data_IF_716699416524
#
_entry.id   IF_716699416524
#
_cell.length_a   1.000
_cell.length_b   1.000
_cell.length_c   1.000
_cell.angle_alpha   90.00
_cell.angle_beta   90.00
_cell.angle_gamma   90.00
#
_symmetry.space_group_name_H-M   'P 1'
#
loop_
_entity.id
_entity.type
_entity.pdbx_description
1 polymer ?
#
# COMPACT_ATOMS: atom_id res chain seq x y z
N UNK A 1 18.30 -29.76 47.96
CA UNK A 1 18.38 -28.60 48.45
C UNK A 1 18.04 -27.44 47.66
N UNK A 2 16.72 -27.34 47.70
CA UNK A 2 15.35 -27.52 48.60
C UNK A 2 14.45 -26.72 47.33
N UNK A 3 13.30 -27.45 46.70
CA UNK A 3 12.57 -27.07 46.02
C UNK A 3 11.36 -26.34 46.56
N UNK A 4 10.64 -25.60 45.45
CA UNK A 4 9.19 -25.02 45.27
C UNK A 4 8.31 -25.03 46.81
N UNK A 5 7.42 -24.04 46.82
CA UNK A 5 6.35 -23.90 46.09
C UNK A 5 5.16 -22.84 45.26
N UNK A 6 4.19 -22.90 44.77
CA UNK A 6 3.37 -22.18 44.51
C UNK A 6 2.59 -22.47 45.08
N UNK A 7 1.37 -20.99 45.44
CA UNK A 7 -0.21 -20.70 46.39
C UNK A 7 -0.71 -20.71 45.71
N UNK A 8 -1.84 -21.32 45.62
CA UNK A 8 -3.35 -21.16 45.37
C UNK A 8 -3.83 -21.30 46.59
N UNK A 9 -4.93 -20.03 46.35
CA UNK A 9 -5.84 -19.76 47.60
C UNK A 9 -7.23 -19.89 46.59
N UNK A 10 -8.30 -20.80 47.07
CA UNK A 10 -10.04 -20.34 46.71
C UNK A 10 -9.92 -20.27 48.27
N UNK A 11 -11.17 -19.50 48.42
CA UNK A 11 -12.60 -19.49 49.00
C UNK A 11 -13.36 -18.31 48.93
N UNK A 12 -14.61 -18.66 48.71
CA UNK A 12 -16.10 -19.69 48.88
C UNK A 12 -17.36 -18.59 49.05
N UNK A 13 -18.63 -19.14 48.00
CA UNK A 13 -19.96 -19.08 48.57
C UNK A 13 -20.27 -17.79 48.74
N UNK A 14 -21.46 -17.07 48.17
CA UNK A 14 -22.83 -17.89 48.28
C UNK A 14 -24.36 -17.13 47.34
N UNK A 15 -25.02 -17.45 47.41
CA UNK A 15 -26.54 -16.67 47.06
C UNK A 15 -26.65 -16.97 45.63
N UNK A 16 -27.93 -18.03 44.80
CA UNK A 16 -29.32 -18.33 45.47
C UNK A 16 -29.96 -17.64 44.63
N UNK A 17 -30.97 -18.11 43.88
CA UNK A 17 -32.32 -18.32 43.08
C UNK A 17 -32.20 -18.48 41.84
N UNK A 18 -32.73 -20.09 41.18
CA UNK A 18 -34.02 -20.58 41.53
C UNK A 18 -34.55 -20.11 40.28
N UNK A 19 -35.84 -20.55 39.81
CA UNK A 19 -35.93 -21.90 39.41
C UNK A 19 -36.88 -21.70 37.70
N UNK A 20 -37.06 -22.81 36.75
CA UNK A 20 -37.68 -22.98 35.81
C UNK A 20 -37.06 -23.86 34.43
N UNK A 21 -37.88 -25.44 34.72
CA UNK A 21 -37.87 -26.24 34.38
C UNK A 21 -38.92 -25.75 33.65
N UNK A 22 -39.48 -26.91 32.27
CA UNK A 22 -39.68 -27.95 32.03
C UNK A 22 -40.15 -27.76 30.26
N UNK A 23 -39.49 -28.65 28.83
CA UNK A 23 -40.49 -29.70 28.69
C UNK A 23 -39.55 -30.28 27.62
N UNK A 24 -39.15 -31.25 27.47
CA UNK A 24 -38.98 -32.96 26.34
C UNK A 24 -40.03 -33.26 25.61
N UNK A 25 -39.14 -33.06 23.96
CA UNK A 25 -40.63 -34.03 23.39
C UNK A 25 -38.92 -34.71 21.81
N UNK A 26 -39.08 -35.59 22.17
CA UNK A 26 -38.59 -36.29 20.83
C UNK A 26 -39.85 -36.86 20.35
N UNK A 27 -39.30 -36.63 18.94
CA UNK A 27 -40.19 -37.47 17.79
C UNK A 27 -39.08 -37.67 16.59
N UNK A 28 -38.39 -39.28 16.86
CA UNK A 28 -38.35 -40.15 15.37
C UNK A 28 -38.99 -39.99 14.60
N UNK A 29 -38.82 -39.39 13.43
CA UNK A 29 -39.28 -40.19 12.05
C UNK A 29 -38.53 -39.98 10.73
N UNK A 30 -37.84 -41.65 10.57
CA UNK A 30 -37.38 -41.55 9.38
C UNK A 30 -38.86 -41.90 8.46
N UNK A 31 -38.95 -40.96 6.93
CA UNK A 31 -39.66 -41.36 5.79
C UNK A 31 -38.84 -40.61 4.56
N UNK A 32 -38.43 -41.85 3.67
CA UNK A 32 -37.74 -41.53 2.63
C UNK A 32 -38.84 -40.87 1.82
N UNK A 33 -38.22 -39.87 0.91
CA UNK A 33 -39.34 -38.68 -0.17
C UNK A 33 -39.49 -39.92 -1.04
N UNK A 34 -40.76 -40.05 -1.55
CA UNK A 34 -41.88 -40.77 -2.51
C UNK A 34 -40.89 -39.87 -3.88
N UNK A 35 -41.15 -40.51 -5.51
CA UNK A 35 -40.10 -39.57 -6.57
C UNK A 35 -41.15 -39.10 -6.82
N UNK A 36 -40.78 -38.07 -7.81
CA UNK A 36 -41.87 -36.89 -8.10
C UNK A 36 -42.10 -37.36 -9.72
N UNK A 37 -43.40 -37.27 -10.42
CA UNK A 37 -42.78 -37.74 -11.93
C UNK A 37 -41.98 -37.15 -12.53
N UNK A 38 -41.17 -37.57 -13.40
CA UNK A 38 -40.81 -36.68 -14.60
C UNK A 38 -41.59 -36.65 -15.79
N UNK A 39 -41.62 -35.67 -16.05
CA UNK A 39 -42.48 -35.15 -17.34
C UNK A 39 -41.22 -35.44 -18.36
N UNK A 40 -41.50 -36.00 -19.94
CA UNK A 40 -41.19 -36.55 -20.89
C UNK A 40 -40.38 -35.25 -21.45
N UNK A 41 -38.97 -35.27 -22.26
CA UNK A 41 -38.36 -34.59 -22.61
C UNK A 41 -38.69 -34.52 -24.05
N UNK A 42 -38.63 -33.43 -24.78
CA UNK A 42 -38.83 -33.61 -26.49
C UNK A 42 -37.84 -33.89 -27.27
N UNK A 43 -37.59 -35.24 -27.90
CA UNK A 43 -36.79 -35.59 -28.57
C UNK A 43 -35.99 -34.29 -29.84
N UNK A 44 -34.86 -34.12 -30.12
CA UNK A 44 -33.95 -33.27 -31.19
C UNK A 44 -34.22 -33.89 -32.55
N UNK A 45 -34.99 -32.90 -32.92
CA UNK A 45 -35.01 -33.73 -34.54
C UNK A 45 -33.68 -32.85 -35.24
N UNK A 46 -33.14 -33.98 -36.36
CA UNK A 46 -31.66 -33.13 -37.26
C UNK A 46 -31.82 -32.74 -38.31
N UNK A 47 -31.11 -31.41 -38.13
CA UNK A 47 -30.97 -31.12 -39.55
C UNK A 47 -29.07 -30.79 -39.87
N UNK A 48 -28.45 -30.81 -40.44
CA UNK A 48 -28.36 -30.76 -41.82
C UNK A 48 -27.33 -30.60 -42.26
N UNK A 49 -26.49 -31.00 -43.48
CA UNK A 49 -25.07 -30.67 -43.15
C UNK A 49 -25.20 -29.56 -44.69
N UNK A 50 -24.61 -28.67 -44.38
CA UNK A 50 -24.24 -27.85 -45.81
C UNK A 50 -22.69 -26.68 -45.53
N UNK A 51 -21.69 -26.46 -46.08
CA UNK A 51 -20.64 -26.11 -46.67
C UNK A 51 -20.68 -25.71 -48.02
N UNK A 52 -19.57 -25.00 -48.50
CA UNK A 52 -19.29 -23.41 -48.64
C UNK A 52 -19.51 -22.60 -49.66
N UNK A 53 -19.45 -21.55 -50.02
CA UNK A 53 -19.05 -20.89 -50.77
C UNK A 53 -18.48 -19.38 -50.62
N UNK A 54 -17.40 -19.12 -51.36
CA UNK A 54 -16.45 -17.50 -51.12
C UNK A 54 -16.43 -17.58 -52.77
N UNK A 55 -16.09 -16.19 -53.41
CA UNK A 55 -15.97 -15.03 -53.01
C UNK A 55 -15.90 -13.64 -53.64
N UNK A 56 -15.75 -12.61 -53.89
CA UNK A 56 -15.43 -11.83 -54.50
C UNK A 56 -16.16 -10.50 -54.49
N UNK A 57 -15.82 -9.22 -55.62
CA UNK A 57 -14.93 -8.07 -54.45
C UNK A 57 -16.07 -6.80 -54.65
N UNK A 58 -15.18 -5.77 -54.33
CA UNK A 58 -15.07 -4.23 -55.15
C UNK A 58 -15.09 -3.07 -54.31
N UNK A 59 -13.95 -2.23 -54.49
CA UNK A 59 -13.66 -0.88 -54.09
C UNK A 59 -14.05 0.45 -54.24
N UNK A 60 -13.51 1.59 -54.27
CA UNK A 60 -14.06 2.41 -53.30
C UNK A 60 -14.24 3.63 -53.88
N UNK A 61 -14.85 4.97 -53.23
CA UNK A 61 -14.67 5.67 -53.41
C UNK A 61 -15.42 7.20 -52.25
N UNK A 62 -15.00 7.89 -51.84
CA UNK A 62 -14.98 9.36 -51.51
C UNK A 62 -16.76 10.17 -51.71
N UNK A 63 -16.93 10.54 -50.24
CA UNK A 63 -17.17 11.90 -50.18
C UNK A 63 -17.49 12.65 -48.49
N UNK A 64 -17.22 13.71 -48.74
CA UNK A 64 -17.23 14.43 -47.20
C UNK A 64 -19.23 14.83 -46.93
N UNK A 65 -19.46 15.17 -45.76
CA UNK A 65 -19.63 16.32 -45.08
C UNK A 65 -19.76 16.26 -43.77
N UNK A 66 -19.49 17.49 -43.36
CA UNK A 66 -19.75 18.09 -41.68
C UNK A 66 -21.17 18.19 -41.69
N UNK A 67 -21.77 17.87 -40.16
CA UNK A 67 -22.75 19.13 -40.07
C UNK A 67 -22.04 19.14 -38.61
N UNK A 68 -22.18 20.72 -37.97
CA UNK A 68 -22.06 21.32 -36.90
C UNK A 68 -23.72 20.99 -36.43
N UNK A 69 -23.34 21.20 -34.73
CA UNK A 69 -24.34 21.79 -34.07
C UNK A 69 -24.97 20.33 -32.97
N UNK A 70 -24.98 20.92 -31.53
CA UNK A 70 -26.02 19.72 -30.68
C UNK A 70 -25.13 19.15 -29.67
N UNK A 71 -23.92 20.60 -28.77
CA UNK A 71 -23.26 19.95 -27.32
C UNK A 71 -24.60 19.88 -26.43
N UNK A 72 -25.13 19.19 -26.44
CA UNK A 72 -25.85 18.71 -24.85
C UNK A 72 -24.93 18.13 -23.67
N UNK A 73 -24.87 18.98 -22.87
CA UNK A 73 -23.12 18.67 -21.54
C UNK A 73 -24.45 17.70 -21.21
N UNK A 74 -23.73 15.88 -21.15
CA UNK A 74 -23.63 15.04 -20.02
C UNK A 74 -23.00 14.94 -19.28
N UNK A 75 -23.59 14.88 -17.86
CA UNK A 75 -23.09 14.97 -16.67
C UNK A 75 -21.62 14.71 -16.40
N UNK A 76 -20.57 15.09 -15.88
CA UNK A 76 -19.75 14.77 -15.49
C UNK A 76 -19.07 13.75 -15.26
N UNK A 77 -19.14 12.78 -14.99
CA UNK A 77 -19.11 11.13 -14.56
C UNK A 77 -17.11 11.13 -14.64
N UNK A 78 -17.02 11.68 -13.59
CA UNK A 78 -16.03 11.83 -12.82
C UNK A 78 -15.07 10.55 -12.71
N UNK A 79 -14.83 9.39 -14.15
CA UNK A 79 -14.05 8.25 -14.32
C UNK A 79 -12.32 8.99 -13.93
N UNK A 80 -12.04 8.94 -12.79
CA UNK A 80 -10.77 9.09 -13.10
C UNK A 80 -9.90 8.35 -13.89
N UNK A 81 -9.32 8.31 -14.32
CA UNK A 81 -7.94 8.05 -15.08
C UNK A 81 -7.02 7.85 -15.02
N UNK A 82 -6.59 7.15 -13.46
CA UNK A 82 -4.58 7.11 -13.09
C UNK A 82 -4.04 6.41 -14.56
N UNK A 83 -3.26 7.18 -14.75
CA UNK A 83 -2.59 6.40 -16.33
C UNK A 83 -2.20 5.56 -15.98
N UNK A 84 -2.39 4.07 -16.31
CA UNK A 84 -1.68 3.05 -16.55
C UNK A 84 -0.01 3.23 -16.33
N UNK A 85 0.93 2.64 -15.94
CA UNK A 85 2.38 3.06 -15.46
C UNK A 85 2.58 2.37 -17.00
N UNK A 86 2.87 3.15 -17.96
CA UNK A 86 3.33 2.87 -19.19
C UNK A 86 3.33 3.32 -20.55
N UNK A 87 2.68 4.42 -20.05
CA UNK A 87 2.64 5.83 -21.24
C UNK A 87 3.90 6.91 -21.07
N UNK A 88 4.92 6.69 -21.93
CA UNK A 88 5.70 8.00 -22.51
C UNK A 88 5.67 8.87 -22.53
N UNK A 89 6.09 9.37 -21.40
CA UNK A 89 5.48 11.39 -21.63
C UNK A 89 6.21 11.31 -22.52
N UNK A 90 6.08 12.76 -23.39
CA UNK A 90 7.19 13.42 -24.09
C UNK A 90 8.30 13.83 -24.01
N UNK A 91 9.63 13.50 -24.57
CA UNK A 91 10.94 14.28 -24.31
C UNK A 91 10.94 15.79 -24.53
N UNK A 92 10.85 16.38 -23.21
CA UNK A 92 11.32 17.76 -23.82
C UNK A 92 13.07 17.57 -23.62
N UNK A 93 12.90 18.08 -24.94
CA UNK A 93 14.06 18.49 -25.26
C UNK A 93 15.05 19.64 -24.61
N UNK A 94 15.98 19.67 -23.75
CA UNK A 94 16.73 20.62 -22.87
C UNK A 94 17.37 21.47 -23.92
N UNK A 95 17.27 22.19 -23.63
CA UNK A 95 18.27 23.51 -24.54
C UNK A 95 19.39 23.62 -23.98
N UNK A 96 20.28 23.48 -25.55
CA UNK A 96 21.66 22.98 -25.07
C UNK A 96 22.18 25.24 -25.18
N UNK A 97 23.49 24.69 -23.65
CA UNK A 97 24.07 25.52 -23.32
C UNK A 97 25.13 26.44 -24.40
N UNK A 98 25.09 27.31 -24.43
CA UNK A 98 26.18 28.60 -25.29
C UNK A 98 27.39 28.58 -24.38
N UNK A 99 28.59 28.05 -25.09
CA UNK A 99 30.05 28.24 -24.54
C UNK A 99 30.42 29.49 -23.87
N UNK A 100 30.95 29.96 -22.58
CA UNK A 100 31.42 31.28 -22.17
C UNK A 100 32.63 31.31 -22.39
N UNK A 101 33.49 32.33 -23.16
CA UNK A 101 34.99 32.20 -23.02
C UNK A 101 35.40 32.57 -22.10
N UNK A 102 36.70 31.49 -22.28
CA UNK A 102 37.96 31.23 -21.07
C UNK A 102 38.39 32.98 -20.98
N UNK A 103 38.26 33.49 -19.65
CA UNK A 103 38.92 34.64 -19.62
C UNK A 103 40.42 34.46 -18.78
N UNK A 104 41.33 34.97 -19.89
CA UNK A 104 43.08 34.77 -19.25
C UNK A 104 43.31 35.05 -17.77
N UNK A 105 43.93 34.35 -17.70
CA UNK A 105 44.55 34.77 -15.77
C UNK A 105 45.81 35.37 -15.56
N UNK A 106 45.59 36.78 -14.74
CA UNK A 106 47.34 37.70 -14.82
C UNK A 106 48.19 36.86 -14.31
N UNK A 107 49.63 37.32 -14.63
CA UNK A 107 50.75 36.66 -14.35
C UNK A 107 50.96 36.85 -12.85
N UNK A 108 51.32 36.41 -12.08
CA UNK A 108 51.92 36.72 -11.11
C UNK A 108 53.48 37.59 -10.60
N UNK A 109 53.86 38.61 -9.99
CA UNK A 109 54.92 38.77 -10.11
C UNK A 109 55.88 37.79 -9.17
N UNK A 110 57.08 38.03 -9.34
CA UNK A 110 58.22 36.98 -8.58
C UNK A 110 58.70 37.45 -7.17
N UNK A 111 58.21 36.66 -6.36
CA UNK A 111 58.65 37.17 -4.96
C UNK A 111 60.01 36.91 -4.90
N UNK A 112 61.18 37.86 -3.84
CA UNK A 112 61.82 37.74 -3.20
C UNK A 112 62.16 36.71 -2.80
N UNK A 113 63.87 36.32 -2.51
CA UNK A 113 64.79 35.21 -2.24
C UNK A 113 64.58 35.03 -0.52
N UNK A 114 64.13 33.85 0.11
CA UNK A 114 63.63 33.33 1.64
C UNK A 114 64.48 33.34 2.64
N UNK A 115 64.05 33.72 3.75
CA UNK A 115 64.12 33.42 5.18
C UNK A 115 64.47 31.90 5.34
N UNK A 116 65.11 31.99 6.15
CA UNK A 116 65.37 30.08 6.62
C UNK A 116 63.79 30.11 7.05
N UNK A 117 63.46 28.65 6.67
CA UNK A 117 61.55 28.36 7.51
C UNK A 117 61.67 27.32 8.65
N UNK A 118 61.25 27.86 9.71
CA UNK A 118 61.40 27.01 10.70
C UNK A 118 60.82 25.13 10.38
N UNK A 119 61.94 24.52 11.22
CA UNK A 119 61.86 23.20 10.89
C UNK A 119 59.91 22.94 11.11
N UNK A 120 59.35 22.48 10.27
CA UNK A 120 58.02 21.64 10.55
C UNK A 120 57.93 20.38 11.55
N UNK A 121 57.32 21.33 12.69
CA UNK A 121 57.09 20.42 14.11
C UNK A 121 56.10 19.62 12.83
N UNK A 122 56.11 18.01 13.70
CA UNK A 122 54.90 16.89 13.01
C UNK A 122 54.06 17.30 13.83
N UNK A 123 52.57 17.76 12.61
CA UNK A 123 51.15 18.21 13.24
C UNK A 123 51.11 17.21 14.34
N UNK A 124 50.27 16.96 15.51
CA UNK A 124 49.66 15.65 16.01
C UNK A 124 48.70 15.39 14.97
N UNK A 125 48.81 14.21 14.65
CA UNK A 125 47.33 13.10 13.89
C UNK A 125 46.68 13.77 15.02
N UNK A 126 45.18 13.85 14.56
CA UNK A 126 44.04 14.02 14.89
C UNK A 126 43.53 12.84 15.85
N UNK A 127 42.97 13.00 17.05
CA UNK A 127 42.62 11.75 17.39
C UNK A 127 41.43 10.90 16.38
N UNK A 128 41.46 9.44 16.33
CA UNK A 128 40.03 9.09 15.64
C UNK A 128 38.88 9.68 15.66
N UNK A 129 38.28 10.12 14.96
CA UNK A 129 36.94 10.25 15.23
C UNK A 129 35.69 8.91 15.89
N UNK A 130 35.22 9.64 16.95
CA UNK A 130 35.30 8.30 17.81
C UNK A 130 34.00 7.71 16.69
N UNK A 131 34.05 6.56 17.15
CA UNK A 131 32.33 5.46 16.28
C UNK A 131 31.27 6.05 17.05
N UNK A 132 30.75 5.87 15.77
CA UNK A 132 28.99 6.04 16.02
C UNK A 132 28.64 4.57 17.22
N UNK A 133 28.32 5.24 18.36
CA UNK A 133 27.87 4.28 19.01
C UNK A 133 26.31 3.34 18.49
N UNK A 134 26.08 2.36 18.79
CA UNK A 134 24.91 1.60 17.93
C UNK A 134 23.60 2.28 18.34
N UNK A 135 22.82 2.40 17.37
CA UNK A 135 21.63 3.10 17.13
C UNK A 135 20.49 2.71 17.72
N UNK A 136 19.93 3.93 18.84
CA UNK A 136 18.66 3.20 19.75
C UNK A 136 17.46 2.31 18.71
N UNK A 137 16.51 1.56 19.09
CA UNK A 137 15.16 1.54 18.98
C UNK A 137 14.35 2.70 18.86
N UNK A 138 13.86 3.10 17.81
CA UNK A 138 12.97 3.79 17.09
C UNK A 138 11.29 3.27 18.70
N UNK A 139 11.05 3.99 18.93
CA UNK A 139 9.97 3.24 19.70
C UNK A 139 8.52 4.45 19.50
N UNK A 140 8.77 4.97 18.86
CA UNK A 140 7.84 6.56 17.76
C UNK A 140 6.81 5.52 17.64
N UNK A 141 5.26 6.16 17.95
CA UNK A 141 4.19 5.46 17.72
C UNK A 141 3.49 6.88 16.78
N UNK A 142 3.61 6.27 15.57
CA UNK A 142 2.44 7.39 14.74
C UNK A 142 1.59 6.98 13.84
N UNK A 143 0.51 7.01 12.81
CA UNK A 143 0.15 6.68 11.66
C UNK A 143 0.69 7.17 10.51
N UNK A 144 1.80 7.69 10.52
CA UNK A 144 3.00 7.91 9.29
C UNK A 144 3.71 6.73 9.38
N UNK A 145 3.85 6.13 7.95
CA UNK A 145 4.76 5.45 7.46
C UNK A 145 5.24 5.91 5.71
N UNK A 146 6.03 4.96 6.13
CA UNK A 146 7.07 4.92 4.49
C UNK A 146 6.99 3.82 3.77
N UNK A 147 6.55 3.91 2.36
CA UNK A 147 7.27 2.69 1.35
C UNK A 147 8.83 2.35 0.84
N UNK A 148 9.62 1.07 1.01
CA UNK A 148 10.33 1.23 0.42
C UNK A 148 10.84 0.49 -0.38
N UNK A 149 10.74 0.98 -1.73
CA UNK A 149 11.29 0.14 -2.90
C UNK A 149 12.32 -0.30 -3.65
N UNK A 150 13.30 -0.53 -2.39
CA UNK A 150 14.65 -0.39 -2.78
C UNK A 150 15.41 -1.03 -1.27
N UNK A 151 16.20 -1.70 -0.90
CA UNK A 151 17.22 -2.07 0.06
C UNK A 151 18.57 -1.27 -0.15
N UNK A 152 19.04 -0.37 0.81
CA UNK A 152 20.42 0.37 0.81
C UNK A 152 20.47 0.88 2.38
N UNK A 153 21.62 0.95 2.64
CA UNK A 153 21.79 1.57 4.09
C UNK A 153 21.84 3.15 3.82
N UNK A 154 21.99 3.90 3.12
CA UNK A 154 21.47 5.19 2.99
C UNK A 154 19.67 5.34 2.99
N UNK A 155 18.83 4.13 2.18
CA UNK A 155 17.88 4.35 2.82
C UNK A 155 17.15 3.75 4.31
N UNK A 156 17.81 2.99 4.88
CA UNK A 156 17.82 2.96 6.30
C UNK A 156 18.20 4.10 6.85
N UNK A 157 19.09 4.85 6.77
CA UNK A 157 19.59 5.90 7.46
C UNK A 157 18.28 7.01 7.39
N UNK A 158 17.45 6.94 6.01
CA UNK A 158 16.47 8.21 6.02
C UNK A 158 15.09 7.43 6.82
N UNK A 159 15.02 6.07 6.87
CA UNK A 159 14.14 5.34 7.97
C UNK A 159 14.35 6.45 9.47
N UNK A 160 15.81 6.19 9.75
CA UNK A 160 15.98 6.27 11.34
C UNK A 160 15.34 7.75 11.30
N UNK A 161 15.94 8.57 10.80
CA UNK A 161 15.50 9.74 10.61
C UNK A 161 13.63 9.85 10.48
N UNK A 162 13.29 9.65 9.41
CA UNK A 162 11.91 9.52 9.48
C UNK A 162 11.14 8.85 10.20
N UNK A 163 11.98 7.74 11.35
CA UNK A 163 10.65 7.23 12.25
C UNK A 163 9.56 6.65 12.35
N UNK A 164 8.78 5.90 10.75
CA UNK A 164 8.16 5.28 10.53
C UNK A 164 7.07 4.78 11.54
N UNK A 165 5.76 4.64 11.22
CA UNK A 165 5.35 3.62 12.33
C UNK A 165 4.49 2.44 11.33
N UNK A 166 4.76 3.02 9.60
CA UNK A 166 3.82 1.86 9.23
C UNK A 166 5.27 1.70 7.91
N UNK A 167 5.71 0.25 7.64
CA UNK A 167 6.91 0.31 6.58
C UNK A 167 6.67 -0.61 5.46
N UNK A 168 5.98 -0.31 4.65
CA UNK A 168 6.12 -1.37 3.56
C UNK A 168 7.33 -1.43 2.97
N UNK A 169 7.54 -3.14 2.74
CA UNK A 169 8.87 -3.05 2.05
C UNK A 169 8.54 -4.01 1.12
N UNK A 170 9.49 -3.48 -0.52
CA UNK A 170 9.23 -4.56 -1.59
C UNK A 170 10.13 -5.66 -1.60
N UNK A 171 10.04 -6.24 -1.56
CA UNK A 171 11.10 -8.03 -1.69
C UNK A 171 12.15 -7.79 -0.90
N UNK A 172 12.13 -7.73 0.57
CA UNK A 172 13.14 -7.50 1.31
C UNK A 172 13.97 -8.80 1.36
N UNK A 173 15.04 -8.43 1.27
CA UNK A 173 16.33 -9.53 2.28
C UNK A 173 15.91 -9.82 3.80
N UNK A 174 15.81 -11.16 4.04
CA UNK A 174 15.97 -11.69 5.06
C UNK A 174 16.68 -11.00 6.28
N UNK A 175 17.89 -10.28 6.33
CA UNK A 175 18.73 -9.96 7.09
C UNK A 175 18.19 -8.63 7.12
N UNK A 176 17.77 -7.22 5.99
CA UNK A 176 17.74 -5.86 6.08
C UNK A 176 16.09 -6.14 6.97
N UNK A 177 14.97 -6.94 6.48
CA UNK A 177 13.91 -6.87 7.24
C UNK A 177 14.13 -6.93 8.78
N UNK A 178 15.05 -8.20 8.99
CA UNK A 178 15.20 -8.31 10.67
C UNK A 178 16.00 -7.28 11.43
N UNK A 179 16.83 -6.06 10.34
CA UNK A 179 17.38 -4.61 10.85
C UNK A 179 16.27 -4.40 11.15
N UNK A 180 15.62 -3.90 9.66
CA UNK A 180 14.16 -2.97 10.65
C UNK A 180 13.90 -3.25 11.60
N UNK A 181 12.70 -4.39 11.76
CA UNK A 181 12.11 -5.00 13.03
C UNK A 181 13.18 -4.92 13.61
N UNK A 182 14.48 -5.09 14.26
CA UNK A 182 15.44 -4.57 15.70
C UNK A 182 15.50 -2.79 15.89
N UNK A 183 14.90 -2.27 14.57
CA UNK A 183 15.17 -0.75 14.70
C UNK A 183 14.43 -0.01 15.10
N UNK A 184 12.60 -0.57 14.65
CA UNK A 184 11.53 -0.15 14.50
C UNK A 184 10.76 -1.17 15.14
N UNK A 185 11.03 -1.79 16.53
CA UNK A 185 10.03 -3.06 17.12
C UNK A 185 8.79 -2.50 16.70
N UNK A 186 8.52 -1.39 17.23
CA UNK A 186 7.04 -0.95 17.21
C UNK A 186 6.07 -0.96 16.03
N UNK A 187 6.91 -0.78 14.43
CA UNK A 187 5.83 -0.58 13.49
C UNK A 187 5.29 -1.46 13.02
N UNK A 188 4.57 -1.27 12.19
CA UNK A 188 3.86 -2.26 11.24
C UNK A 188 4.32 -2.39 10.24
N UNK A 189 5.04 -3.33 9.59
CA UNK A 189 5.69 -4.02 8.44
C UNK A 189 4.96 -4.89 7.37
N UNK A 190 4.45 -3.74 6.48
CA UNK A 190 4.14 -4.73 5.42
C UNK A 190 4.89 -5.30 4.46
N UNK A 191 5.01 -6.51 3.83
CA UNK A 191 5.65 -7.42 2.75
C UNK A 191 4.93 -6.99 1.45
N UNK A 192 5.59 -6.62 0.46
CA UNK A 192 4.92 -6.88 -0.81
C UNK A 192 5.98 -7.63 -1.68
N UNK A 193 5.56 -8.51 -2.77
CA UNK A 193 6.21 -9.08 -3.64
C UNK A 193 6.10 -8.05 -4.88
N UNK A 194 7.14 -7.86 -5.57
CA UNK A 194 7.19 -7.17 -7.09
C UNK A 194 6.43 -8.20 -8.17
N UNK A 195 5.16 -7.74 -8.90
CA UNK A 195 5.12 -8.14 -9.89
C UNK A 195 5.09 -7.07 -10.73
N UNK A 196 5.42 -7.46 -12.27
CA UNK A 196 4.41 -6.14 -13.40
C UNK A 196 3.36 -6.33 -13.48
N UNK A 197 2.33 -5.54 -13.64
CA UNK A 197 1.11 -5.74 -13.83
C UNK A 197 0.52 -6.64 -15.16
N UNK A 198 1.31 -6.76 -16.02
CA UNK A 198 1.35 -7.79 -16.93
C UNK A 198 1.05 -9.13 -16.74
N UNK A 199 1.81 -9.27 -15.38
CA UNK A 199 2.07 -10.33 -14.89
C UNK A 199 0.96 -10.99 -13.52
N UNK A 200 0.17 -10.24 -13.31
CA UNK A 200 -1.04 -10.47 -12.66
C UNK A 200 -2.32 -10.59 -13.05
N UNK A 201 -2.23 -11.89 -13.71
CA UNK A 201 -3.31 -12.00 -14.33
C UNK A 201 -4.12 -13.29 -13.71
N UNK A 202 -5.39 -12.83 -14.16
CA UNK A 202 -7.07 -13.41 -13.26
C UNK A 202 -7.33 -14.53 -14.16
N UNK A 203 -6.90 -15.37 -14.90
CA UNK A 203 -7.33 -16.79 -15.92
C UNK A 203 -7.01 -17.96 -14.75
N UNK A 204 -8.23 -18.73 -14.15
CA UNK A 204 -8.03 -19.69 -13.27
C UNK A 204 -7.29 -19.04 -11.86
N UNK A 205 -8.58 -18.17 -11.63
CA UNK A 205 -8.15 -17.31 -10.12
C UNK A 205 -8.05 -18.38 -8.79
N UNK A 206 -8.56 -19.25 -8.31
CA UNK A 206 -8.34 -19.99 -7.47
C UNK A 206 -6.82 -20.65 -7.17
N UNK A 207 -6.96 -21.79 -8.47
CA UNK A 207 -5.39 -21.77 -8.85
C UNK A 207 -4.22 -20.97 -8.65
N UNK A 208 -3.95 -19.77 -9.19
CA UNK A 208 -3.55 -18.68 -8.80
C UNK A 208 -3.14 -18.25 -7.91
N UNK A 209 -4.25 -17.93 -6.85
CA UNK A 209 -4.07 -17.40 -5.61
C UNK A 209 -3.24 -18.48 -4.57
N UNK A 210 -3.15 -19.73 -4.93
CA UNK A 210 -3.10 -20.62 -4.19
C UNK A 210 -1.31 -20.30 -4.96
N UNK A 211 -1.15 -20.65 -5.93
CA UNK A 211 0.17 -20.48 -6.55
C UNK A 211 0.92 -19.17 -6.22
N UNK A 212 0.55 -17.60 -6.16
CA UNK A 212 0.92 -16.55 -5.55
C UNK A 212 1.10 -16.83 -3.92
N UNK A 213 0.46 -17.37 -3.23
CA UNK A 213 0.46 -17.52 -1.56
C UNK A 213 1.32 -18.40 -1.10
N UNK A 214 1.97 -19.43 -2.14
CA UNK A 214 3.41 -19.90 -2.18
C UNK A 214 4.17 -19.42 -2.60
N UNK A 215 4.41 -18.44 -3.50
CA UNK A 215 5.39 -17.68 -4.09
C UNK A 215 5.90 -16.80 -3.07
N UNK A 216 5.07 -15.89 -2.23
CA UNK A 216 4.82 -15.13 -0.88
C UNK A 216 5.55 -16.02 0.13
N UNK A 217 5.24 -16.72 0.57
CA UNK A 217 5.29 -17.37 1.51
C UNK A 217 6.80 -17.86 1.63
N UNK A 218 7.53 -18.41 0.22
CA UNK A 218 8.82 -18.57 0.15
C UNK A 218 9.79 -17.75 0.77
N UNK A 219 9.32 -16.47 0.98
CA UNK A 219 9.98 -14.79 1.65
C UNK A 219 9.14 -15.06 2.86
N UNK A 220 7.85 -15.08 3.10
CA UNK A 220 7.64 -14.49 4.46
C UNK A 220 7.51 -15.54 5.68
N UNK A 221 7.62 -17.01 5.18
CA UNK A 221 7.28 -17.71 5.87
C UNK A 221 9.14 -17.68 7.18
N UNK A 222 10.09 -17.34 6.54
CA UNK A 222 11.02 -16.91 7.34
C UNK A 222 11.13 -16.06 7.94
N UNK A 223 10.04 -14.79 7.84
CA UNK A 223 10.20 -13.36 8.17
C UNK A 223 8.91 -13.34 8.83
N UNK A 224 8.29 -14.47 9.59
CA UNK A 224 7.53 -14.43 10.67
C UNK A 224 7.67 -13.77 11.52
N UNK A 225 6.96 -12.93 12.51
CA UNK A 225 7.19 -11.84 13.64
C UNK A 225 8.53 -10.76 13.11
N UNK A 226 8.71 -10.68 12.43
CA UNK A 226 9.66 -9.82 11.46
C UNK A 226 8.37 -8.42 10.69
N UNK A 227 7.99 -9.47 9.68
CA UNK A 227 7.18 -9.07 8.56
C UNK A 227 5.16 -9.12 8.91
N UNK A 228 4.64 -8.10 9.65
CA UNK A 228 3.67 -8.30 9.93
C UNK A 228 2.23 -9.20 8.99
N UNK A 229 2.64 -8.55 7.94
CA UNK A 229 1.37 -9.04 6.85
C UNK A 229 2.20 -8.49 5.58
N UNK A 230 1.28 -9.59 4.56
CA UNK A 230 1.69 -9.51 3.26
C UNK A 230 0.76 -9.52 2.17
N UNK A 231 0.71 -8.45 1.06
CA UNK A 231 -0.18 -8.14 0.37
C UNK A 231 -0.33 -9.21 -0.98
N UNK A 232 -1.43 -9.10 -1.22
CA UNK A 232 -1.81 -9.85 -2.69
C UNK A 232 -1.45 -8.75 -3.95
N UNK A 233 -1.86 -9.39 -4.72
CA UNK A 233 -1.77 -8.48 -6.30
C UNK A 233 -2.44 -6.56 -6.29
N UNK A 234 -1.28 -6.18 -6.81
CA UNK A 234 -1.15 -4.65 -6.59
C UNK A 234 -2.43 -4.13 -7.89
N UNK A 235 -3.27 -3.16 -7.34
CA UNK A 235 -4.13 -2.39 -8.43
C UNK A 235 -4.57 -2.91 -10.17
N UNK A 236 -4.62 -4.83 -9.45
CA UNK A 236 -5.15 -5.48 -10.62
C UNK A 236 -6.08 -5.54 -11.50
N UNK A 237 -6.96 -4.42 -11.12
CA UNK A 237 -8.66 -3.80 -11.42
C UNK A 237 -8.69 -2.77 -11.67
N UNK A 238 -9.45 -2.29 -12.57
CA UNK A 238 -9.95 -0.58 -13.17
C UNK A 238 -11.40 -0.55 -12.43
N UNK A 239 -11.75 0.87 -12.47
CA UNK A 239 -12.87 1.07 -12.13
C UNK A 239 -14.45 0.86 -12.59
N UNK A 240 -14.48 0.18 -13.80
CA UNK A 240 -15.35 -0.53 -14.05
C UNK A 240 -15.56 -2.05 -13.66
N UNK A 241 -17.30 -2.40 -13.07
CA UNK A 241 -17.09 -3.89 -12.71
C UNK A 241 -17.34 -4.64 -13.81
N UNK A 242 -16.42 -6.28 -14.32
CA UNK A 242 -15.76 -7.08 -15.19
C UNK A 242 -16.13 -8.29 -14.20
N UNK A 243 -15.97 -8.74 -15.05
CA UNK A 243 -15.82 -10.67 -15.01
C UNK A 243 -14.77 -10.75 -14.26
N UNK A 244 -13.78 -9.69 -13.90
CA UNK A 244 -12.26 -10.04 -13.55
C UNK A 244 -12.42 -9.55 -11.86
N UNK A 245 -13.73 -8.55 -11.42
CA UNK A 245 -14.01 -8.50 -9.89
C UNK A 245 -13.63 -9.79 -9.41
N UNK A 246 -14.71 -10.63 -9.92
CA UNK A 246 -15.41 -11.96 -8.96
C UNK A 246 -13.86 -12.70 -8.98
N UNK A 247 -13.27 -12.91 -9.76
CA UNK A 247 -12.25 -13.69 -10.49
C UNK A 247 -10.80 -13.09 -9.30
N UNK A 248 -11.11 -11.75 -9.43
CA UNK A 248 -10.11 -11.17 -8.20
C UNK A 248 -10.33 -11.57 -6.87
N UNK A 249 -11.80 -11.24 -6.68
CA UNK A 249 -12.14 -11.90 -5.07
C UNK A 249 -11.84 -13.39 -4.83
N UNK A 250 -11.85 -14.36 -5.94
CA UNK A 250 -11.85 -15.54 -6.17
C UNK A 250 -10.29 -16.02 -5.82
N UNK A 251 -9.32 -15.10 -6.39
CA UNK A 251 -7.85 -15.74 -6.31
C UNK A 251 -7.25 -14.86 -4.77
N UNK A 252 -8.02 -13.78 -4.53
CA UNK A 252 -7.61 -13.33 -2.94
C UNK A 252 -8.44 -14.07 -2.01
N UNK A 253 -9.23 -14.44 -2.34
CA UNK A 253 -9.46 -15.81 -0.94
C UNK A 253 -8.70 -17.26 -1.08
N UNK A 254 -8.48 -17.22 -2.22
CA UNK A 254 -7.63 -18.84 -2.25
C UNK A 254 -6.49 -18.39 -2.04
N UNK A 255 -5.78 -17.19 -2.04
CA UNK A 255 -4.25 -16.45 -1.36
C UNK A 255 -4.65 -16.62 -0.10
N UNK A 256 -5.07 -16.04 0.49
CA UNK A 256 -5.61 -15.31 1.91
C UNK A 256 -5.65 -16.99 3.05
N UNK A 257 -6.40 -17.48 2.41
CA UNK A 257 -6.44 -18.60 3.04
C UNK A 257 -5.14 -19.90 2.89
N UNK A 258 -4.72 -19.83 2.12
CA UNK A 258 -3.31 -20.73 1.69
C UNK A 258 -2.61 -19.84 2.52
N UNK A 259 -1.95 -18.36 2.21
CA UNK A 259 -0.78 -18.11 3.24
C UNK A 259 -1.19 -17.88 4.71
N UNK A 260 -2.61 -18.02 5.08
CA UNK A 260 -2.73 -17.92 6.73
C UNK A 260 -2.83 -18.96 7.33
N UNK A 261 -3.72 -20.15 6.35
CA UNK A 261 -3.62 -21.19 7.11
C UNK A 261 -2.86 -22.43 6.99
N UNK A 262 -2.29 -22.12 5.61
CA UNK A 262 -1.04 -23.14 5.49
C UNK A 262 0.12 -22.97 6.18
N UNK A 263 0.53 -21.32 6.12
CA UNK A 263 2.00 -20.57 5.90
C UNK A 263 2.07 -19.88 7.42
N UNK A 264 0.87 -19.58 7.89
CA UNK A 264 0.59 -19.17 9.18
C UNK A 264 1.49 -17.70 9.22
N UNK A 265 1.14 -16.60 8.14
CA UNK A 265 1.00 -15.52 7.53
C UNK A 265 0.18 -14.95 7.31
N UNK A 266 0.23 -13.85 7.74
CA UNK A 266 -1.14 -12.76 7.86
C UNK A 266 -1.35 -12.20 6.34
N UNK A 267 -2.42 -12.33 5.50
CA UNK A 267 -2.62 -11.51 4.35
C UNK A 267 -3.46 -10.44 4.60
N UNK A 268 -2.69 -9.21 3.64
CA UNK A 268 -3.91 -7.95 3.26
C UNK A 268 -4.75 -8.42 1.53
N UNK A 269 -5.70 -8.44 1.64
CA UNK A 269 -6.37 -8.25 0.61
C UNK A 269 -6.42 -7.05 -0.04
N UNK A 270 -6.72 -6.68 -1.21
CA UNK A 270 -6.87 -5.89 -2.07
C UNK A 270 -5.72 -5.22 -2.48
N UNK A 271 -5.56 -4.02 -2.30
CA UNK A 271 -4.22 -2.89 -2.59
C UNK A 271 -4.87 -2.35 -4.15
N UNK A 272 -5.70 -1.75 -4.35
CA UNK A 272 -6.62 -0.75 -5.28
C UNK A 272 -6.11 0.63 -5.24
N UNK A 273 -5.73 1.09 -6.57
CA UNK A 273 -5.51 2.04 -6.51
C UNK A 273 -6.76 3.31 -5.90
N UNK A 274 -5.91 4.44 -5.91
CA UNK A 274 -7.06 5.59 -5.19
C UNK A 274 -8.00 5.52 -6.73
N UNK A 275 -9.67 5.50 -6.51
CA UNK A 275 -10.49 5.36 -7.53
C UNK A 275 -10.75 4.48 -8.02
N UNK A 276 -9.65 3.26 -8.20
CA UNK A 276 -9.89 2.18 -9.10
C UNK A 276 -11.36 1.65 -8.63
N UNK A 277 -11.70 1.62 -7.43
CA UNK A 277 -12.88 1.08 -7.35
C UNK A 277 -14.61 1.33 -6.48
N UNK A 278 -15.51 1.73 -7.13
CA UNK A 278 -16.66 2.32 -6.04
C UNK A 278 -16.66 1.82 -4.96
N UNK A 279 -16.85 2.53 -3.67
CA UNK A 279 -17.01 2.43 -2.54
C UNK A 279 -18.02 0.71 -2.31
N UNK A 280 -18.78 1.43 -2.93
CA UNK A 280 -20.24 0.63 -3.11
C UNK A 280 -19.80 -0.83 -3.71
N UNK A 281 -18.82 -1.03 -4.43
CA UNK A 281 -18.63 -2.36 -5.24
C UNK A 281 -17.83 -3.48 -3.87
N UNK A 282 -16.97 -2.88 -3.58
CA UNK A 282 -16.45 -3.65 -2.22
C UNK A 282 -17.28 -4.25 -1.27
N UNK A 283 -18.52 -4.54 -1.03
CA UNK A 283 -19.32 -5.15 -0.44
C UNK A 283 -20.01 -6.09 -1.24
N UNK A 284 -20.11 -5.54 -2.31
CA UNK A 284 -20.40 -6.52 -3.50
C UNK A 284 -19.84 -7.58 -4.04
N UNK A 285 -18.74 -7.03 -4.56
CA UNK A 285 -17.40 -7.91 -5.14
C UNK A 285 -16.75 -8.98 -4.22
N UNK A 286 -16.16 -7.97 -3.68
CA UNK A 286 -14.60 -8.66 -2.80
C UNK A 286 -15.49 -8.58 -0.66
N UNK A 287 -16.56 -9.10 -0.59
CA UNK A 287 -16.74 -9.12 1.08
C UNK A 287 -16.11 -10.43 1.52
N UNK A 288 -15.59 -11.05 0.75
CA UNK A 288 -15.16 -13.13 0.92
C UNK A 288 -13.97 -12.35 1.19
N UNK A 289 -12.93 -12.09 0.13
CA UNK A 289 -11.36 -11.89 0.09
C UNK A 289 -11.40 -10.97 1.47
N UNK A 290 -12.41 -9.89 2.04
CA UNK A 290 -12.57 -8.94 2.68
C UNK A 290 -12.04 -9.63 4.31
N UNK A 291 -13.18 -10.86 4.23
CA UNK A 291 -13.67 -11.17 5.24
C UNK A 291 -12.22 -12.68 5.76
N UNK A 292 -11.86 -13.35 4.34
CA UNK A 292 -11.18 -14.59 4.17
C UNK A 292 -9.50 -13.72 5.24
N UNK A 293 -9.06 -12.40 4.56
CA UNK A 293 -8.12 -11.88 4.96
C UNK A 293 -7.50 -11.22 6.45
N UNK A 294 -6.44 -11.13 7.29
CA UNK A 294 -6.32 -10.17 8.21
C UNK A 294 -6.71 -8.44 8.73
N UNK A 295 -6.23 -8.55 7.02
CA UNK A 295 -6.37 -7.00 7.07
C UNK A 295 -6.66 -6.77 5.33
N UNK A 296 -7.03 -5.36 5.48
CA UNK A 296 -7.52 -4.74 3.77
C UNK A 296 -6.37 -3.50 3.64
N UNK A 297 -5.96 -3.77 2.53
CA UNK A 297 -5.02 -3.06 1.77
C UNK A 297 -5.89 -1.74 0.64
N UNK A 298 -5.59 -0.41 1.00
CA UNK A 298 -6.41 0.25 -0.68
C UNK A 298 -5.14 1.49 -0.77
N UNK A 299 -4.97 2.43 -1.68
CA UNK A 299 -4.52 3.14 -2.05
C UNK A 299 -4.63 4.15 -1.87
N UNK A 300 -4.27 5.60 -1.20
CA UNK A 300 -4.94 7.17 -0.81
C UNK A 300 -4.11 7.91 -1.58
N UNK A 301 -4.22 8.56 -2.43
CA UNK A 301 -3.61 9.48 -3.48
C UNK A 301 -4.22 10.89 -3.48
N UNK A 302 -3.95 11.91 -3.93
CA UNK A 302 -4.45 13.47 -4.28
C UNK A 302 -4.97 12.89 -5.82
N UNK A 303 -6.68 13.64 -6.21
CA UNK A 303 -6.29 13.79 -7.66
C UNK A 303 -4.94 14.20 -8.22
N UNK A 304 -4.55 13.31 -9.78
CA UNK A 304 -3.87 14.07 -10.60
C UNK A 304 -3.67 15.30 -10.70
N UNK A 305 -2.64 16.02 -11.30
CA UNK A 305 -1.97 17.41 -11.18
C UNK A 305 -2.32 18.20 -10.30
N UNK A 306 -2.62 17.82 -8.75
CA UNK A 306 -2.78 18.75 -7.65
C UNK A 306 -1.56 18.30 -6.58
N UNK A 307 -2.14 19.68 -6.32
CA UNK A 307 -0.46 20.14 -5.20
C UNK A 307 -1.24 19.99 -3.62
N UNK A 308 -2.40 19.09 -3.80
CA UNK A 308 -2.39 18.58 -1.55
C UNK A 308 -3.28 17.24 -1.95
N UNK A 309 -3.04 16.76 -0.78
CA UNK A 309 -3.71 15.49 -0.79
C UNK A 309 -5.26 15.93 0.12
N UNK A 310 -5.67 17.51 0.39
CA UNK A 310 -6.61 17.85 0.66
C UNK A 310 -7.76 18.39 -0.38
N UNK A 311 -7.42 18.10 -1.46
CA UNK A 311 -8.19 18.64 -2.58
C UNK A 311 -9.62 17.53 -3.14
N UNK A 312 -10.33 17.32 -2.82
CA UNK A 312 -11.05 16.38 -2.99
C UNK A 312 -10.89 15.39 -2.00
N UNK A 313 -9.98 15.30 -0.81
CA UNK A 313 -10.04 14.50 -0.09
C UNK A 313 -11.20 13.51 0.58
N UNK A 314 -12.15 13.45 0.23
CA UNK A 314 -13.00 12.43 0.47
C UNK A 314 -13.89 11.66 -0.34
N UNK A 315 -13.14 11.71 -1.96
CA UNK A 315 -13.11 11.09 -2.79
C UNK A 315 -12.00 10.44 -3.30
N UNK A 316 -10.74 11.16 -2.50
CA UNK A 316 -9.32 10.40 -2.96
C UNK A 316 -8.77 10.10 -1.15
N UNK A 317 -7.93 11.07 -1.25
CA UNK A 317 -6.56 10.44 0.03
C UNK A 317 -8.27 9.82 1.31
N UNK A 318 -9.30 10.15 1.60
CA UNK A 318 -9.88 9.93 2.77
C UNK A 318 -10.63 9.02 2.20
N UNK A 319 -10.85 8.49 0.85
CA UNK A 319 -12.21 7.82 0.41
C UNK A 319 -12.50 6.17 1.42
N UNK A 320 -10.79 5.80 2.08
CA UNK A 320 -11.15 4.75 2.09
C UNK A 320 -11.99 4.68 3.35
N UNK A 321 -12.78 5.49 4.03
CA UNK A 321 -14.00 5.86 4.98
C UNK A 321 -14.64 5.54 4.28
N UNK A 322 -15.29 5.71 3.41
CA UNK A 322 -16.70 5.73 2.13
C UNK A 322 -16.38 4.25 2.16
N UNK A 323 -15.32 3.71 1.58
CA UNK A 323 -15.39 1.77 2.06
C UNK A 323 -15.68 1.36 3.06
N UNK A 324 -15.28 1.73 4.31
CA UNK A 324 -15.36 0.91 5.70
C UNK A 324 -16.92 1.55 5.90
N UNK A 325 -17.46 2.93 5.61
CA UNK A 325 -18.83 2.89 5.83
C UNK A 325 -19.58 1.51 5.01
N UNK A 326 -19.63 2.05 3.63
CA UNK A 326 -20.31 0.72 3.18
C UNK A 326 -19.87 -0.63 3.45
N UNK A 327 -18.94 -1.41 4.03
CA UNK A 327 -18.52 -2.42 4.31
C UNK A 327 -19.68 -2.68 6.16
N UNK A 328 -19.38 -1.69 6.20
CA UNK A 328 -20.26 -1.26 8.42
C UNK A 328 -21.98 -1.81 7.68
N UNK A 329 -22.26 -1.03 6.61
CA UNK A 329 -23.67 -1.11 6.41
C UNK A 329 -24.03 -2.57 5.48
N UNK A 330 -22.69 -3.07 5.19
CA UNK A 330 -23.55 -4.46 4.57
C UNK A 330 -22.91 -5.61 5.63
N UNK A 331 -22.77 -5.27 6.95
CA UNK A 331 -22.70 -6.24 8.13
C UNK A 331 -20.95 -6.93 8.10
N UNK A 332 -19.86 -5.95 7.07
CA UNK A 332 -18.91 -6.82 7.57
C UNK A 332 -17.87 -5.80 7.95
N UNK A 333 -18.04 -6.29 10.03
CA UNK A 333 -17.35 -5.38 10.72
C UNK A 333 -15.76 -5.57 11.12
N UNK A 334 -15.38 -4.56 11.77
CA UNK A 334 -14.36 -4.82 12.72
C UNK A 334 -13.06 -5.15 11.33
N UNK A 335 -13.11 -4.46 10.45
CA UNK A 335 -12.55 -4.75 9.25
C UNK A 335 -10.74 -3.60 9.36
N UNK A 336 -9.69 -4.69 9.84
CA UNK A 336 -8.21 -3.52 9.83
C UNK A 336 -7.77 -3.19 8.24
N UNK A 337 -8.00 -1.88 8.73
CA UNK A 337 -7.78 -1.19 6.95
C UNK A 337 -5.86 -0.87 7.13
N UNK A 338 -5.23 -0.66 6.14
CA UNK A 338 -3.79 -0.30 6.17
C UNK A 338 -3.75 0.46 4.55
N UNK A 339 -3.18 1.52 4.63
CA UNK A 339 -3.34 2.66 3.85
C UNK A 339 -1.71 1.92 2.93
N UNK A 340 -1.31 1.46 1.93
CA UNK A 340 -0.49 0.69 1.61
C UNK A 340 0.40 1.46 0.72
N UNK A 341 -0.54 2.35 -0.11
CA UNK A 341 0.98 3.95 -0.40
C UNK A 341 -0.33 5.00 -0.29
N UNK A 342 0.20 6.16 -0.31
CA UNK A 342 -0.32 7.42 -0.09
C UNK A 342 0.92 8.44 -0.91
N UNK A 343 0.18 9.62 -1.18
CA UNK A 343 0.92 10.93 -1.44
C UNK A 343 0.08 11.77 -2.42
N UNK A 344 0.40 12.73 -3.49
CA UNK A 344 0.40 13.02 -4.56
C UNK A 344 0.27 12.00 -5.73
N UNK A 345 -0.69 11.84 -6.26
CA UNK A 345 -1.00 11.04 -7.34
C UNK A 345 -0.12 10.59 -8.47
N UNK A 346 0.84 12.16 -8.74
CA UNK A 346 1.66 12.13 -9.78
C UNK A 346 2.78 12.49 -9.41
N UNK A 347 3.45 12.60 -7.97
CA UNK A 347 4.05 12.61 -7.18
C UNK A 347 4.49 14.24 -7.24
N UNK A 348 5.51 14.52 -6.30
CA UNK A 348 5.66 15.66 -5.21
C UNK A 348 6.60 16.94 -5.85
N UNK A 349 7.52 15.82 -6.38
CA UNK A 349 9.05 16.81 -6.75
C UNK A 349 8.21 18.17 -8.03
N UNK A 350 8.79 19.29 -7.44
CA UNK A 350 8.86 19.90 -8.79
C UNK A 350 6.98 20.81 -8.80
N UNK A 351 5.90 20.20 -7.80
CA UNK A 351 4.57 20.37 -7.80
C UNK A 351 4.76 21.34 -6.54
N UNK A 352 5.27 20.85 -5.48
CA UNK A 352 5.18 21.00 -3.84
C UNK A 352 6.56 21.24 -3.31
N UNK A 353 7.07 22.04 -2.51
CA UNK A 353 8.09 21.76 -1.64
C UNK A 353 8.06 20.79 -0.61
N UNK A 354 9.26 20.55 -0.01
CA UNK A 354 9.25 19.55 1.02
C UNK A 354 8.28 20.16 2.60
N UNK A 355 8.22 21.30 1.97
CA UNK A 355 7.65 22.09 3.67
C UNK A 355 5.80 21.54 3.37
N UNK A 356 5.46 21.88 2.18
CA UNK A 356 3.62 21.36 1.91
C UNK A 356 3.96 20.14 1.74
N UNK A 357 4.46 19.34 1.14
CA UNK A 357 4.33 17.87 1.25
C UNK A 357 4.42 17.66 2.50
N UNK A 358 5.47 17.80 3.45
CA UNK A 358 5.47 17.47 4.97
C UNK A 358 4.14 17.95 5.75
N UNK A 359 3.62 18.58 5.61
CA UNK A 359 2.25 19.34 5.85
C UNK A 359 0.90 18.61 5.70
N UNK A 360 0.78 18.05 4.53
CA UNK A 360 0.02 17.51 3.86
C UNK A 360 0.04 15.88 4.57
N UNK A 361 1.28 15.34 4.89
CA UNK A 361 1.70 14.23 5.64
C UNK A 361 0.90 14.21 6.85
N UNK A 362 1.23 15.34 7.37
CA UNK A 362 0.95 15.51 8.91
C UNK A 362 -0.28 15.75 8.73
N UNK A 363 -1.75 16.64 8.04
CA UNK A 363 -2.81 16.69 7.66
C UNK A 363 -3.36 15.09 7.81
N UNK A 364 -3.23 14.26 7.02
CA UNK A 364 -3.19 12.95 6.60
C UNK A 364 -2.94 12.05 7.73
N UNK A 365 -2.36 12.36 8.34
CA UNK A 365 -2.01 11.55 9.94
C UNK A 365 -2.53 11.82 10.58
N UNK A 366 -3.17 12.88 10.64
CA UNK A 366 -4.31 13.51 11.79
C UNK A 366 -5.39 13.26 11.70
N UNK A 367 -5.86 12.64 10.12
CA UNK A 367 -6.83 12.49 9.97
C UNK A 367 -6.95 10.90 10.04
N UNK A 368 -5.78 9.87 9.98
CA UNK A 368 -6.10 8.42 10.28
C UNK A 368 -6.29 8.52 11.51
N UNK A 369 -5.66 9.12 12.43
CA UNK A 369 -5.76 8.85 14.22
C UNK A 369 -7.21 9.40 14.65
N UNK A 370 -7.78 10.10 13.90
CA UNK A 370 -9.54 9.62 13.86
C UNK A 370 -9.88 8.54 13.79
N UNK A 371 -9.49 7.36 13.38
CA UNK A 371 -9.95 6.23 12.41
C UNK A 371 -9.42 4.79 12.92
N UNK A 372 -10.02 4.52 14.26
CA UNK A 372 -9.33 3.52 14.95
C UNK A 372 -8.69 2.47 14.02
N UNK A 373 -10.05 2.13 13.46
CA UNK A 373 -10.09 1.05 12.26
C UNK A 373 -8.47 0.95 11.03
N UNK A 374 -8.08 1.87 10.92
CA UNK A 374 -6.76 2.06 10.06
C UNK A 374 -5.38 1.74 10.93
N UNK A 375 -4.84 0.94 10.55
CA UNK A 375 -3.65 1.04 11.34
C UNK A 375 -2.39 2.34 10.82
N UNK A 376 -2.42 2.86 9.97
CA UNK A 376 -1.44 3.79 9.35
C UNK A 376 -1.28 4.12 7.75
N UNK A 377 -0.61 4.76 7.15
CA UNK A 377 -0.22 4.62 6.03
C UNK A 377 1.19 4.38 5.56
N UNK A 378 1.51 4.13 4.56
CA UNK A 378 2.92 3.92 3.86
C UNK A 378 3.13 5.40 2.95
N UNK A 379 3.30 6.24 2.96
CA UNK A 379 3.95 6.93 2.02
C UNK A 379 5.03 6.51 0.52
N UNK A 380 4.38 6.41 -0.60
CA UNK A 380 5.13 6.13 -1.70
C UNK A 380 6.50 6.85 -2.05
N UNK A 381 7.56 6.68 -1.50
CA UNK A 381 8.98 7.67 -2.03
C UNK A 381 9.80 7.15 -1.72
N UNK A 382 10.16 5.72 -1.23
CA UNK A 382 11.86 5.32 -1.36
C UNK A 382 12.27 4.54 -2.08
N UNK A 383 12.77 5.09 -3.09
CA UNK A 383 13.40 4.52 -4.37
C UNK A 383 15.24 3.78 -4.40
N UNK A 384 15.74 5.20 -4.21
CA UNK A 384 17.07 5.06 -4.47
C UNK A 384 17.29 5.75 -5.62
N UNK A 385 18.70 4.90 -5.99
CA UNK A 385 19.38 5.34 -7.59
C UNK A 385 18.51 5.02 -8.77
N UNK A 386 17.32 4.02 -8.44
CA UNK A 386 16.72 3.75 -9.48
C UNK A 386 15.68 4.01 -10.12
N UNK A 387 15.49 4.54 -11.26
CA UNK A 387 14.29 4.53 -12.50
C UNK A 387 14.49 6.48 -12.46
N UNK A 388 14.67 7.35 -13.14
CA UNK A 388 14.12 8.32 -13.75
C UNK A 388 12.75 8.52 -13.33
N UNK A 389 11.74 7.38 -13.91
CA UNK A 389 10.62 7.08 -13.80
C UNK A 389 10.06 7.65 -12.57
N UNK A 390 10.54 7.17 -11.02
CA UNK A 390 9.88 7.32 -9.84
C UNK A 390 10.82 8.35 -8.96
N UNK A 391 11.22 9.04 -9.74
CA UNK A 391 12.21 10.57 -9.39
C UNK A 391 11.58 11.50 -8.50
N UNK A 392 10.18 11.47 -9.21
CA UNK A 392 9.31 12.56 -8.85
C UNK A 392 8.46 12.21 -7.51
N UNK A 393 8.29 11.04 -7.26
CA UNK A 393 7.62 10.63 -6.09
C UNK A 393 9.06 10.42 -4.50
N UNK A 394 10.25 10.21 -4.83
CA UNK A 394 11.44 10.10 -4.26
C UNK A 394 11.26 11.18 -2.98
N UNK A 395 11.65 10.47 -1.51
CA UNK A 395 11.59 11.57 -0.86
C UNK A 395 13.14 11.77 0.13
N UNK A 396 13.83 10.58 -0.71
CA UNK A 396 15.23 10.75 -0.10
C UNK A 396 15.77 11.65 -0.15
N UNK A 397 16.75 12.50 0.89
CA UNK A 397 17.42 13.02 1.32
C UNK A 397 16.93 14.83 1.00
N UNK A 398 15.25 14.69 1.49
CA UNK A 398 14.38 15.56 1.59
C UNK A 398 13.97 16.24 3.51
N UNK A 399 13.18 17.63 3.64
CA UNK A 399 13.61 18.02 4.58
C UNK A 399 12.14 17.28 5.17
N UNK A 400 11.25 16.55 4.12
CA UNK A 400 10.07 16.15 4.52
C UNK A 400 10.06 15.21 5.20
N UNK A 401 11.39 13.81 5.43
CA UNK A 401 11.80 12.79 6.65
C UNK A 401 12.18 13.20 7.79
N UNK A 402 13.07 15.06 7.98
CA UNK A 402 13.16 15.54 9.18
C UNK A 402 11.96 15.94 9.50
N UNK A 403 10.82 16.43 9.01
CA UNK A 403 9.68 16.72 9.63
C UNK A 403 9.04 15.72 10.21
N UNK A 404 8.67 14.75 9.31
CA UNK A 404 8.23 13.88 9.92
C UNK A 404 8.45 13.50 10.79
N UNK A 405 9.94 12.63 11.08
CA UNK A 405 10.79 12.41 11.93
C UNK A 405 10.24 13.03 13.31
N UNK A 406 10.29 14.44 13.84
CA UNK A 406 10.27 14.92 14.52
C UNK A 406 8.57 15.62 14.96
N UNK A 407 7.69 15.00 13.73
CA UNK A 407 6.02 15.03 13.89
C UNK A 407 5.35 14.62 15.45
N UNK A 408 4.38 15.10 15.83
CA UNK A 408 3.81 14.36 16.97
C UNK A 408 2.55 14.46 16.44
N UNK A 409 1.41 14.08 16.33
CA UNK A 409 -0.05 14.46 16.75
C UNK A 409 -0.72 14.83 17.38
N UNK A 410 -1.37 15.49 17.52
CA UNK A 410 -2.16 16.55 18.59
C UNK A 410 -3.06 15.65 19.26
N UNK A 411 -3.41 14.11 19.09
CA UNK A 411 -4.22 12.83 19.77
C UNK A 411 -2.65 12.33 20.97
N UNK A 412 -1.73 12.43 20.17
CA UNK A 412 -0.97 11.61 20.74
C UNK A 412 0.42 12.55 21.86
N UNK A 413 0.24 13.92 21.75
CA UNK A 413 0.65 14.71 22.81
C UNK A 413 0.25 14.69 24.34
N UNK A 414 1.51 14.82 25.63
CA UNK A 414 0.98 14.78 26.60
C UNK A 414 -0.44 16.10 26.91
N UNK A 415 -1.46 16.01 27.74
CA UNK A 415 -1.75 17.35 27.85
C UNK A 415 -0.70 17.89 28.34
N UNK A 416 -1.02 19.35 28.12
CA UNK A 416 -0.10 20.51 28.41
C UNK A 416 -0.50 20.94 29.90
N UNK A 417 0.75 20.85 30.50
CA UNK A 417 0.20 21.39 31.89
C UNK A 417 -0.25 22.50 31.75
N UNK A 418 -1.90 22.66 32.18
CA UNK A 418 -2.61 23.90 32.24
C UNK A 418 -1.52 24.96 33.44
N UNK A 419 -1.24 25.97 32.80
CA UNK A 419 -0.56 27.03 33.68
C UNK A 419 -1.12 26.89 34.69
N UNK A 420 -1.04 26.69 36.49
CA UNK A 420 -1.52 27.31 37.28
C UNK A 420 -2.04 28.67 37.85
N UNK A 421 -3.17 28.93 37.79
CA UNK A 421 -3.71 30.00 37.82
C UNK A 421 -3.39 30.67 39.16
#
# INVERSE_FOLDING_TARGET
MSTWPLSRRRLVTSGLGAIGALLIACTDSTRPPTPVPTRPRPSPQPTGVGAPIAPYPVAPTDVARAPTSGATVPSLRHGMYLPSIGQTLPTVVAPTATPVPATRAPVAPIAPAGTPRPTDTPRPTPPPNPTPGPRAPITKITKWGLGVYRESNEIFDDLYVAKPTVILLMDPTAGWARRIRHTFPKAFIVGRRHFAEVRQPLDNPGPRGTAFADLVADQAAPLRGVVDAWMSYNEALGSQPSDDYKRYNEFQVTFAQRLQGTHGVAAIAANDGSGAIDPANYPKYFADAIRASKYFGVHAYSPPASNSMKLDAEWNALRYRKINAELERAGIKNVKMVITESGLGDGWLNRVDDVQMAEDFFWFTDEMEKDPYVVGHASYGLFGVAGEEWRHFDMRGTDILNRMGYYEPPSRRPPTATPAR
#
